data_IF_734989194833
#
_entry.id   IF_734989194833
#
_cell.length_a   1.000
_cell.length_b   1.000
_cell.length_c   1.000
_cell.angle_alpha   90.00
_cell.angle_beta   90.00
_cell.angle_gamma   90.00
#
_symmetry.space_group_name_H-M   'P 1'
#
loop_
_entity.id
_entity.type
_entity.pdbx_description
1 polymer ?
#
# COMPACT_ATOMS: atom_id res chain seq x y z
N UNK A 1 -41.94 -14.00 40.55
CA UNK A 1 -41.74 -12.64 39.70
C UNK A 1 -40.22 -12.59 39.55
N UNK A 2 -39.34 -12.74 40.92
CA UNK A 2 -37.82 -13.14 41.11
C UNK A 2 -36.94 -13.34 40.11
N UNK A 3 -37.60 -14.44 39.18
CA UNK A 3 -36.80 -15.20 37.96
C UNK A 3 -36.88 -14.42 36.88
N UNK A 4 -38.08 -13.52 36.41
CA UNK A 4 -38.53 -13.25 35.59
C UNK A 4 -37.53 -12.17 34.90
N UNK A 5 -37.59 -11.45 36.19
CA UNK A 5 -37.05 -9.53 35.97
C UNK A 5 -34.67 -9.96 35.59
N UNK A 6 -34.66 -11.40 35.94
CA UNK A 6 -33.13 -11.98 35.59
C UNK A 6 -33.11 -11.93 34.51
N UNK A 7 -34.08 -12.67 33.60
CA UNK A 7 -33.79 -13.03 32.46
C UNK A 7 -34.53 -11.42 31.59
N UNK A 8 -34.94 -10.58 32.22
CA UNK A 8 -35.28 -9.60 31.59
C UNK A 8 -33.68 -8.60 31.20
N UNK A 9 -33.06 -8.92 32.03
CA UNK A 9 -31.56 -8.24 32.61
C UNK A 9 -30.05 -8.61 31.75
N UNK A 10 -30.56 -10.03 31.41
CA UNK A 10 -29.95 -11.15 30.75
C UNK A 10 -30.00 -11.22 29.02
N UNK A 11 -31.09 -10.50 29.15
CA UNK A 11 -31.46 -10.31 27.16
C UNK A 11 -31.27 -8.48 26.93
N UNK A 12 -31.16 -7.79 28.27
CA UNK A 12 -30.65 -6.64 28.19
C UNK A 12 -29.14 -6.21 27.92
N UNK A 13 -28.50 -7.60 28.69
CA UNK A 13 -27.12 -7.38 28.41
C UNK A 13 -26.61 -7.71 27.01
N UNK A 14 -27.58 -8.13 26.05
CA UNK A 14 -27.72 -8.73 24.79
C UNK A 14 -27.48 -7.74 23.93
N UNK A 15 -27.81 -6.57 24.10
CA UNK A 15 -28.33 -5.50 23.57
C UNK A 15 -26.84 -4.16 24.30
N UNK A 16 -26.31 -4.63 23.97
CA UNK A 16 -25.19 -3.46 23.95
C UNK A 16 -24.51 -3.67 22.53
N UNK A 17 -25.44 -2.81 21.93
CA UNK A 17 -25.20 -1.93 21.01
C UNK A 17 -23.61 -2.15 20.54
N UNK A 18 -23.11 -2.89 19.83
CA UNK A 18 -21.61 -2.73 19.31
C UNK A 18 -21.41 -0.86 18.69
N UNK A 19 -21.07 -0.21 19.49
CA UNK A 19 -20.84 1.11 18.90
C UNK A 19 -20.01 1.38 17.77
N UNK A 20 -20.76 1.58 16.46
CA UNK A 20 -20.00 1.96 15.21
C UNK A 20 -18.55 2.64 15.58
N UNK A 21 -17.33 2.20 14.52
CA UNK A 21 -16.27 3.20 14.34
C UNK A 21 -17.00 4.38 14.01
N UNK A 22 -16.52 5.51 14.80
CA UNK A 22 -16.39 7.14 14.47
C UNK A 22 -15.64 7.57 13.25
N UNK A 23 -16.28 7.84 12.15
CA UNK A 23 -15.58 9.20 11.36
C UNK A 23 -15.32 10.48 11.86
N UNK A 24 -13.54 10.92 11.97
CA UNK A 24 -13.72 12.37 11.89
C UNK A 24 -12.98 12.73 10.71
N UNK A 25 -13.93 13.53 10.07
CA UNK A 25 -13.61 14.08 8.51
C UNK A 25 -13.05 15.51 9.22
N UNK A 26 -12.00 16.06 8.36
CA UNK A 26 -11.08 17.30 8.97
C UNK A 26 -10.41 18.42 7.96
N UNK A 27 -10.08 19.23 8.30
CA UNK A 27 -8.59 19.96 7.77
C UNK A 27 -7.67 19.46 9.10
N UNK A 28 -6.45 19.20 8.51
CA UNK A 28 -5.50 19.48 9.45
C UNK A 28 -4.24 19.97 8.93
N UNK A 29 -3.93 21.38 9.42
CA UNK A 29 -3.55 22.31 8.76
C UNK A 29 -1.72 21.74 8.91
N UNK A 30 -1.27 21.61 10.21
CA UNK A 30 0.35 20.73 10.90
C UNK A 30 0.49 19.54 9.58
N UNK A 31 -0.13 18.97 9.27
CA UNK A 31 -0.12 18.00 8.36
C UNK A 31 0.04 18.57 6.63
N UNK A 32 -1.07 19.39 6.81
CA UNK A 32 -0.46 20.37 5.42
C UNK A 32 0.36 20.81 4.75
N UNK A 33 0.52 21.52 5.61
CA UNK A 33 2.06 22.26 5.74
C UNK A 33 3.24 21.06 5.72
N UNK A 34 3.41 19.64 6.37
CA UNK A 34 4.35 19.29 6.18
C UNK A 34 4.49 18.45 4.69
N UNK A 35 3.20 18.18 4.16
CA UNK A 35 3.10 17.66 2.75
C UNK A 35 3.62 18.91 1.79
N UNK A 36 3.37 20.10 1.96
CA UNK A 36 3.64 21.14 1.34
C UNK A 36 5.53 21.59 1.15
N UNK A 37 5.93 20.79 2.47
CA UNK A 37 7.40 20.57 2.28
C UNK A 37 8.15 20.05 2.19
N UNK A 38 7.42 18.70 1.85
CA UNK A 38 7.68 17.22 0.78
C UNK A 38 7.20 17.41 -0.84
N UNK A 39 6.58 18.11 -0.89
CA UNK A 39 6.58 18.64 -2.52
C UNK A 39 7.42 19.87 -2.89
N UNK A 40 7.45 20.49 -1.97
CA UNK A 40 9.13 21.43 -2.54
C UNK A 40 10.28 21.12 -2.69
N UNK A 41 10.47 20.01 -2.51
CA UNK A 41 12.05 18.88 -2.25
C UNK A 41 12.47 18.95 -3.91
N UNK A 42 13.39 19.25 -3.93
CA UNK A 42 13.79 18.94 -5.15
C UNK A 42 14.05 17.43 -6.03
N UNK A 43 14.08 16.42 -5.04
CA UNK A 43 13.86 15.11 -5.28
C UNK A 43 12.40 14.57 -5.71
N UNK A 44 11.45 15.48 -4.74
CA UNK A 44 10.02 15.35 -5.31
C UNK A 44 9.64 15.76 -7.20
N UNK A 45 8.75 15.21 -7.87
CA UNK A 45 8.52 15.48 -9.12
C UNK A 45 7.60 17.13 -9.28
N UNK A 46 7.82 17.60 -10.41
CA UNK A 46 7.77 19.06 -10.49
C UNK A 46 5.35 18.95 -10.38
N UNK A 47 4.83 20.28 -9.24
CA UNK A 47 4.11 19.48 -9.10
C UNK A 47 3.22 21.33 -8.30
N UNK A 48 2.00 21.27 -7.95
CA UNK A 48 0.77 23.18 -8.34
C UNK A 48 2.41 23.76 -6.72
N UNK A 49 2.33 22.58 -5.71
CA UNK A 49 2.69 23.29 -4.47
C UNK A 49 4.67 24.04 -5.27
N UNK A 50 5.42 23.16 -5.34
CA UNK A 50 6.42 23.91 -5.79
C UNK A 50 6.18 24.30 -7.03
N UNK A 51 5.26 24.65 -7.82
CA UNK A 51 4.96 26.24 -9.18
C UNK A 51 4.70 27.28 -8.29
N UNK A 52 3.96 27.48 -7.71
CA UNK A 52 3.02 28.29 -6.56
C UNK A 52 4.52 29.27 -5.67
N UNK A 53 5.24 28.15 -4.88
CA UNK A 53 6.42 28.43 -4.37
C UNK A 53 7.59 29.39 -4.87
N UNK A 54 7.81 28.59 -6.13
CA UNK A 54 8.66 29.15 -7.02
C UNK A 54 8.52 30.31 -7.55
N UNK A 55 7.17 31.02 -7.89
CA UNK A 55 6.82 31.88 -8.46
C UNK A 55 6.35 33.28 -7.33
N UNK A 56 6.71 32.50 -6.06
CA UNK A 56 6.26 33.73 -4.75
C UNK A 56 7.85 34.41 -4.44
N UNK A 57 7.05 35.39 -3.47
CA UNK A 57 8.51 36.49 -3.18
C UNK A 57 9.07 35.33 -2.02
N UNK A 58 8.96 33.89 -1.46
CA UNK A 58 9.18 33.02 -0.98
C UNK A 58 10.69 32.00 -1.45
N UNK A 59 10.36 32.75 -2.66
CA UNK A 59 12.15 31.69 -3.41
C UNK A 59 13.16 32.28 -3.51
N UNK A 60 13.32 32.15 -2.07
CA UNK A 60 14.40 33.03 -1.93
C UNK A 60 15.57 31.72 -1.18
N UNK A 61 16.98 31.96 -1.43
CA UNK A 61 18.24 31.30 -0.63
C UNK A 61 18.14 30.66 0.73
N UNK A 62 17.10 32.37 1.36
CA UNK A 62 16.89 31.57 3.01
C UNK A 62 16.04 30.28 3.40
N UNK A 63 14.95 30.40 2.02
CA UNK A 63 13.46 29.50 1.99
C UNK A 63 14.36 27.75 1.62
N UNK A 64 14.97 28.20 0.59
CA UNK A 64 15.75 27.20 -0.32
C UNK A 64 16.66 26.42 0.84
N UNK A 65 17.18 26.31 1.72
CA UNK A 65 18.41 26.26 2.73
C UNK A 65 17.39 25.63 3.87
N UNK A 66 15.65 26.11 4.06
CA UNK A 66 15.38 25.47 5.13
C UNK A 66 14.70 24.07 4.43
N UNK A 67 14.06 24.14 2.92
CA UNK A 67 13.85 22.82 2.28
C UNK A 67 15.30 22.06 1.87
N UNK A 68 16.12 22.48 2.40
CA UNK A 68 17.60 21.29 1.96
C UNK A 68 17.82 20.80 3.41
N UNK A 69 17.45 21.34 4.21
CA UNK A 69 17.80 20.92 5.48
C UNK A 69 16.30 19.95 5.96
N UNK A 70 15.11 20.33 5.91
CA UNK A 70 14.44 18.94 5.93
C UNK A 70 14.37 17.57 4.59
N UNK A 71 15.06 17.93 3.92
CA UNK A 71 15.53 17.01 2.91
C UNK A 71 16.40 16.15 3.20
N UNK A 72 17.09 16.55 4.27
CA UNK A 72 18.21 15.56 4.88
C UNK A 72 18.03 15.23 6.35
N UNK A 73 16.68 15.31 6.74
CA UNK A 73 15.98 15.00 8.13
C UNK A 73 15.94 13.46 8.13
N UNK A 74 16.62 12.46 8.74
CA UNK A 74 16.04 11.03 8.82
C UNK A 74 14.85 10.93 9.61
N UNK A 75 14.17 10.94 9.19
CA UNK A 75 12.37 10.30 9.38
C UNK A 75 11.66 9.47 8.75
N UNK A 76 12.63 8.21 8.19
CA UNK A 76 11.98 7.14 7.84
C UNK A 76 12.55 6.10 8.25
N UNK A 77 12.15 5.68 9.59
CA UNK A 77 12.96 4.61 10.41
C UNK A 77 11.72 3.48 10.25
N UNK A 78 11.76 1.91 10.27
CA UNK A 78 10.76 0.55 9.78
C UNK A 78 11.29 0.19 10.76
N UNK A 79 10.16 -0.92 11.36
CA UNK A 79 10.23 -2.37 11.57
C UNK A 79 9.11 -2.99 10.79
N UNK A 80 8.69 -4.93 11.33
CA UNK A 80 8.21 -5.13 10.64
C UNK A 80 7.86 -5.94 11.87
N UNK A 81 6.42 -7.11 11.85
CA UNK A 81 5.81 -8.04 12.74
C UNK A 81 6.26 -9.39 12.36
N UNK A 82 7.71 -9.83 12.62
CA UNK A 82 8.19 -10.76 12.10
C UNK A 82 7.27 -12.31 12.77
N UNK A 83 6.22 -12.21 13.54
CA UNK A 83 5.52 -13.00 13.73
C UNK A 83 4.14 -13.89 12.84
N UNK A 84 4.10 -12.61 12.38
CA UNK A 84 3.14 -12.50 11.10
C UNK A 84 3.86 -13.53 9.96
N UNK A 85 3.23 -14.00 8.49
CA UNK A 85 3.70 -14.75 7.10
C UNK A 85 4.25 -13.20 5.89
N UNK A 86 4.88 -14.10 5.88
CA UNK A 86 5.51 -12.99 5.14
C UNK A 86 4.77 -11.91 4.44
N UNK A 87 4.88 -10.34 4.98
CA UNK A 87 4.10 -9.44 4.07
C UNK A 87 2.85 -9.84 4.06
N UNK A 88 1.78 -10.39 4.83
CA UNK A 88 0.58 -10.53 5.11
C UNK A 88 0.43 -9.35 6.29
N UNK A 89 1.32 -8.41 6.72
CA UNK A 89 0.79 -7.23 7.31
C UNK A 89 1.90 -5.99 7.03
N UNK A 90 1.67 -4.86 6.94
CA UNK A 90 2.40 -3.97 6.78
C UNK A 90 3.35 -3.66 8.28
N UNK A 91 4.37 -3.50 8.04
CA UNK A 91 5.41 -2.79 9.10
C UNK A 91 5.07 -1.57 9.30
N UNK A 92 5.20 -0.81 10.55
CA UNK A 92 5.25 0.68 10.83
C UNK A 92 6.73 1.35 10.21
N UNK A 93 5.93 2.63 9.73
CA UNK A 93 7.16 3.39 9.22
C UNK A 93 7.39 4.58 10.57
N UNK A 94 7.97 5.36 11.25
CA UNK A 94 8.41 6.77 11.56
C UNK A 94 7.23 7.64 10.86
N UNK A 95 7.74 7.63 9.72
CA UNK A 95 6.83 8.72 8.68
C UNK A 95 5.20 8.81 9.13
N UNK A 96 4.79 7.63 9.07
CA UNK A 96 3.58 7.33 9.52
C UNK A 96 2.91 7.72 10.82
N UNK A 97 3.61 7.40 11.63
CA UNK A 97 3.58 8.07 13.19
C UNK A 97 3.64 9.44 13.27
N UNK A 98 4.35 10.15 12.69
CA UNK A 98 4.35 11.61 12.79
C UNK A 98 3.28 11.96 12.12
N UNK A 99 2.90 11.45 10.86
CA UNK A 99 1.70 12.31 10.05
C UNK A 99 0.44 12.02 11.00
N UNK A 100 0.10 10.58 11.32
CA UNK A 100 -0.65 10.74 12.38
C UNK A 100 -0.74 11.06 13.56
N UNK A 101 0.55 11.95 14.62
CA UNK A 101 0.19 12.92 15.21
C UNK A 101 0.19 14.18 14.89
N UNK A 102 0.88 14.86 13.62
CA UNK A 102 0.45 16.41 13.33
C UNK A 102 -1.26 15.96 12.90
N UNK A 103 -2.11 15.25 12.45
CA UNK A 103 -3.20 14.84 12.00
C UNK A 103 -4.11 15.13 13.79
N UNK A 104 -3.47 14.66 14.69
CA UNK A 104 -3.92 14.83 15.76
C UNK A 104 -3.99 15.81 16.97
N UNK A 105 -3.07 16.49 16.81
CA UNK A 105 -2.96 17.81 17.16
C UNK A 105 -2.76 19.15 16.89
N UNK A 106 -2.95 19.93 17.63
CA UNK A 106 -3.66 21.72 16.99
C UNK A 106 -2.53 22.20 16.75
N UNK A 107 -1.32 22.07 17.27
CA UNK A 107 0.20 22.99 16.76
C UNK A 107 0.99 22.50 17.47
N UNK A 108 2.24 23.15 17.04
CA UNK A 108 3.63 21.92 16.69
C UNK A 108 3.98 21.98 18.43
N UNK A 109 4.05 22.85 19.43
CA UNK A 109 3.97 22.00 20.56
C UNK A 109 3.59 20.85 21.07
N UNK A 110 2.43 20.42 20.93
CA UNK A 110 1.63 19.23 20.74
C UNK A 110 2.01 18.17 20.08
N UNK A 111 2.35 18.48 18.59
CA UNK A 111 3.51 17.76 17.96
C UNK A 111 4.46 17.10 18.42
N UNK A 112 5.23 18.25 18.65
CA UNK A 112 6.66 17.52 19.34
C UNK A 112 6.46 16.74 20.55
N UNK A 113 5.61 17.12 21.59
CA UNK A 113 5.45 16.00 22.90
C UNK A 113 5.25 14.93 22.67
N UNK A 114 4.17 14.23 21.60
CA UNK A 114 3.50 13.25 20.94
C UNK A 114 4.02 12.54 20.34
N UNK A 115 5.33 13.27 19.84
CA UNK A 115 6.12 12.52 18.70
C UNK A 115 7.68 12.06 19.69
N UNK A 116 7.55 12.79 20.65
CA UNK A 116 8.36 12.40 21.58
C UNK A 116 9.54 11.12 21.40
N UNK A 117 10.40 10.41 21.20
CA UNK A 117 10.84 9.41 21.05
C UNK A 117 10.50 8.26 19.77
N UNK A 118 9.76 9.24 18.88
CA UNK A 118 9.66 8.37 17.43
C UNK A 118 10.83 8.07 16.69
N UNK A 119 11.82 9.62 16.56
CA UNK A 119 12.92 9.61 16.08
C UNK A 119 13.25 10.61 17.09
N UNK A 120 14.93 10.71 16.89
CA UNK A 120 15.75 11.46 17.33
C UNK A 120 15.64 12.75 17.67
N UNK A 121 15.40 13.47 18.99
CA UNK A 121 15.03 14.52 19.53
C UNK A 121 15.19 15.59 18.74
N UNK A 122 16.71 16.20 18.60
CA UNK A 122 17.34 17.01 17.50
C UNK A 122 16.38 17.13 16.06
N UNK A 123 16.31 15.85 15.39
CA UNK A 123 15.43 15.62 14.22
C UNK A 123 13.86 16.14 14.40
N UNK A 124 13.46 15.81 15.51
CA UNK A 124 12.35 16.26 15.72
C UNK A 124 11.84 17.24 16.05
N UNK A 125 12.67 18.48 16.54
CA UNK A 125 13.13 19.75 17.04
C UNK A 125 13.18 20.32 15.65
N UNK A 126 14.09 20.19 14.58
CA UNK A 126 14.55 20.62 13.04
C UNK A 126 13.42 20.85 13.06
N UNK A 127 12.42 18.90 12.66
CA UNK A 127 11.26 18.51 11.75
C UNK A 127 10.66 20.08 12.18
N UNK A 128 10.24 19.93 13.35
CA UNK A 128 9.38 21.04 14.13
C UNK A 128 9.37 22.44 13.47
N UNK A 129 10.54 22.78 13.80
CA UNK A 129 11.01 24.32 13.18
C UNK A 129 10.91 24.31 12.04
N UNK A 130 10.63 23.57 10.95
CA UNK A 130 10.81 23.63 9.62
C UNK A 130 9.62 23.78 8.76
N UNK A 131 8.27 22.78 9.78
CA UNK A 131 6.81 23.17 9.64
C UNK A 131 6.78 24.33 10.45
N UNK A 132 6.91 25.01 11.36
CA UNK A 132 6.68 26.26 11.35
C UNK A 132 7.10 27.10 11.06
N UNK A 133 8.42 27.35 9.89
CA UNK A 133 8.41 28.22 9.11
C UNK A 133 7.83 28.31 7.78
N UNK A 134 7.18 27.37 7.44
CA UNK A 134 6.30 26.79 6.42
C UNK A 134 5.29 27.54 6.37
N UNK A 135 4.66 27.52 7.60
CA UNK A 135 3.16 27.56 8.08
C UNK A 135 2.39 28.95 7.52
N UNK A 136 3.05 30.04 7.77
CA UNK A 136 2.85 31.42 7.40
C UNK A 136 2.97 31.26 5.43
N UNK A 137 4.01 30.73 5.03
CA UNK A 137 3.91 30.50 3.56
C UNK A 137 2.54 29.64 2.83
N UNK A 138 2.62 27.85 3.53
CA UNK A 138 1.12 27.66 3.01
C UNK A 138 0.11 28.17 2.87
N UNK A 139 0.16 29.13 4.28
CA UNK A 139 -1.22 29.96 4.36
C UNK A 139 -1.16 31.66 3.61
N UNK A 140 -0.65 31.47 2.78
CA UNK A 140 -0.27 32.85 2.11
C UNK A 140 -0.72 32.36 1.10
N UNK A 141 0.14 31.08 0.27
CA UNK A 141 0.01 30.73 -0.94
C UNK A 141 -0.79 29.71 -1.54
N UNK A 142 -1.42 28.95 -0.78
CA UNK A 142 -2.62 27.87 -1.07
C UNK A 142 -3.44 27.71 -0.04
N UNK A 143 -3.40 28.22 1.30
CA UNK A 143 -5.10 27.53 2.21
C UNK A 143 -5.55 29.19 1.66
N UNK A 144 -4.89 30.15 2.55
CA UNK A 144 -5.91 31.39 1.99
C UNK A 144 -6.61 31.72 0.91
N UNK A 145 -5.86 31.92 -0.35
CA UNK A 145 -6.34 31.42 -1.65
C UNK A 145 -7.80 30.75 -1.91
N UNK A 146 -7.64 29.85 -1.49
CA UNK A 146 -8.95 28.68 -1.66
C UNK A 146 -9.52 28.80 -0.55
N UNK A 147 -9.39 29.20 0.50
CA UNK A 147 -10.18 28.71 1.75
C UNK A 147 -11.89 28.12 1.90
N UNK A 148 -12.18 29.89 1.21
CA UNK A 148 -13.78 29.65 0.86
C UNK A 148 -14.49 28.87 0.79
N UNK A 149 -14.14 28.23 -0.58
CA UNK A 149 -13.92 27.16 -1.83
C UNK A 149 -13.80 25.41 -0.72
N UNK A 150 -12.60 25.78 -0.62
CA UNK A 150 -12.35 24.54 0.25
C UNK A 150 -13.32 24.02 1.55
N UNK A 151 -13.18 24.90 2.38
CA UNK A 151 -13.75 24.81 3.50
C UNK A 151 -15.36 24.65 3.42
N UNK A 152 -16.14 24.94 2.26
CA UNK A 152 -17.12 24.98 2.32
C UNK A 152 -17.55 22.94 1.12
N UNK A 153 -16.30 23.12 0.57
CA UNK A 153 -16.02 21.84 -0.16
C UNK A 153 -16.20 20.58 0.78
N UNK A 154 -15.43 20.79 2.55
CA UNK A 154 -15.04 20.19 3.14
C UNK A 154 -16.76 19.66 3.98
N UNK A 155 -17.53 20.81 4.30
CA UNK A 155 -18.30 20.92 4.76
C UNK A 155 -19.71 19.99 4.00
N UNK A 156 -19.71 19.94 2.51
CA UNK A 156 -19.97 19.08 1.67
C UNK A 156 -19.48 17.77 1.64
N UNK A 157 -18.51 17.43 1.98
CA UNK A 157 -18.40 15.77 2.16
C UNK A 157 -18.42 15.38 3.07
N UNK A 158 -18.49 15.98 4.29
CA UNK A 158 -18.74 15.43 5.53
C UNK A 158 -20.54 15.70 5.52
N UNK A 159 -21.19 15.81 4.87
CA UNK A 159 -22.62 16.07 4.71
C UNK A 159 -22.50 14.91 3.87
N UNK A 160 -22.21 14.90 3.00
CA UNK A 160 -22.25 13.66 1.87
C UNK A 160 -21.77 12.67 2.32
N UNK A 161 -20.87 12.08 3.22
CA UNK A 161 -20.23 10.84 4.57
C UNK A 161 -21.49 10.53 5.19
N UNK A 162 -22.34 11.23 5.87
CA UNK A 162 -22.74 11.61 6.88
C UNK A 162 -24.57 11.00 6.16
N UNK A 163 -24.76 11.69 5.23
CA UNK A 163 -26.18 11.11 4.54
C UNK A 163 -26.04 9.59 3.77
N UNK A 164 -25.05 8.98 3.12
CA UNK A 164 -24.42 7.85 2.88
C UNK A 164 -24.42 6.91 3.87
N UNK A 165 -23.85 7.32 5.01
CA UNK A 165 -23.41 6.15 6.13
C UNK A 165 -22.30 5.74 5.65
N UNK A 166 -20.98 6.20 5.42
CA UNK A 166 -19.98 5.70 5.02
C UNK A 166 -19.13 4.78 5.90
N UNK A 167 -18.98 4.99 7.25
CA UNK A 167 -18.87 4.47 8.45
C UNK A 167 -19.55 3.01 8.23
N UNK A 168 -20.72 2.45 7.48
CA UNK A 168 -21.22 1.22 7.47
C UNK A 168 -20.10 0.39 6.25
N UNK A 169 -19.36 0.91 5.62
CA UNK A 169 -18.43 0.37 4.67
C UNK A 169 -17.58 -0.29 5.04
N UNK A 170 -16.89 0.64 6.50
CA UNK A 170 -15.87 0.60 7.64
C UNK A 170 -16.50 -1.13 8.24
N UNK A 171 -17.52 -1.22 8.50
CA UNK A 171 -18.28 -2.51 9.41
C UNK A 171 -17.68 -3.56 8.34
N UNK A 172 -18.67 -3.04 6.74
CA UNK A 172 -18.86 -4.40 6.08
C UNK A 172 -17.42 -4.91 5.63
N UNK A 173 -16.45 -3.97 5.92
CA UNK A 173 -14.86 -4.44 5.64
C UNK A 173 -14.63 -5.24 6.98
N UNK A 174 -14.93 -4.83 8.24
CA UNK A 174 -14.29 -5.47 9.08
C UNK A 174 -14.85 -7.21 9.26
N UNK A 175 -16.06 -7.25 8.99
CA UNK A 175 -17.17 -8.28 9.06
C UNK A 175 -15.87 -9.38 7.71
N UNK A 176 -16.19 -8.68 7.00
CA UNK A 176 -15.76 -9.39 5.33
C UNK A 176 -14.12 -9.92 5.60
N UNK A 177 -13.37 -9.15 6.43
CA UNK A 177 -11.46 -9.64 6.17
C UNK A 177 -11.85 -10.28 7.94
N UNK A 178 -12.67 -10.40 8.34
CA UNK A 178 -12.63 -11.05 10.24
C UNK A 178 -11.64 -9.67 10.86
N UNK A 179 -11.69 -8.66 10.57
CA UNK A 179 -10.76 -7.85 11.33
C UNK A 179 -11.19 -7.51 13.05
N UNK A 180 -10.41 -6.88 13.99
CA UNK A 180 -11.05 -6.49 15.08
C UNK A 180 -10.68 -5.16 15.31
N UNK A 181 -11.49 -4.20 15.02
CA UNK A 181 -11.12 -2.63 15.73
C UNK A 181 -11.73 -2.33 16.56
N UNK A 182 -11.27 -1.59 17.49
CA UNK A 182 -11.73 -0.96 19.12
C UNK A 182 -12.39 0.14 18.66
N UNK A 183 -13.32 0.26 18.84
CA UNK A 183 -14.48 1.25 18.32
C UNK A 183 -14.66 2.57 19.31
N UNK A 184 -13.68 2.55 20.34
CA UNK A 184 -13.00 3.82 20.82
C UNK A 184 -12.07 4.34 20.08
N UNK A 185 -11.49 4.15 18.89
CA UNK A 185 -10.53 4.43 17.98
C UNK A 185 -11.20 4.85 17.16
N UNK A 186 -11.33 6.35 16.91
CA UNK A 186 -11.88 7.07 15.81
C UNK A 186 -11.31 6.71 14.52
N UNK A 187 -11.52 6.88 13.16
CA UNK A 187 -10.67 7.17 12.23
C UNK A 187 -10.75 8.37 11.37
N UNK A 188 -9.68 8.90 11.55
CA UNK A 188 -9.62 10.31 11.06
C UNK A 188 -9.39 10.21 9.46
N UNK A 189 -10.27 11.25 8.97
CA UNK A 189 -10.13 12.02 7.33
C UNK A 189 -9.50 13.12 7.56
N UNK A 190 -8.12 13.09 6.62
CA UNK A 190 -7.72 14.62 6.64
C UNK A 190 -7.62 15.06 5.25
N UNK A 191 -8.65 16.31 4.92
CA UNK A 191 -8.19 17.05 3.58
C UNK A 191 -7.57 18.05 3.44
N UNK A 192 -7.18 18.60 2.54
CA UNK A 192 -6.31 19.64 2.42
C UNK A 192 -6.55 20.03 1.03
N UNK A 193 -6.17 21.37 0.41
CA UNK A 193 -6.71 22.09 -0.70
C UNK A 193 -5.63 21.77 -1.20
N UNK A 194 -5.69 20.94 -2.41
CA UNK A 194 -4.89 21.02 -4.09
C UNK A 194 -5.36 21.84 -5.20
N UNK A 195 -4.99 23.14 -5.12
CA UNK A 195 -5.70 23.86 -6.10
C UNK A 195 -5.09 23.52 -7.58
N UNK A 196 -5.90 23.77 -9.04
CA UNK A 196 -5.63 23.24 -10.06
C UNK A 196 -4.79 22.02 -10.63
N UNK A 197 -5.34 21.00 -10.08
CA UNK A 197 -5.18 19.72 -9.92
C UNK A 197 -6.04 19.34 -10.64
N UNK A 198 -5.64 18.15 -11.75
CA UNK A 198 -6.85 17.33 -11.73
C UNK A 198 -7.43 15.93 -11.64
N UNK A 199 -6.83 16.21 -10.28
CA UNK A 199 -7.68 15.22 -9.56
C UNK A 199 -7.28 15.19 -7.93
N UNK A 200 -7.34 13.95 -7.54
CA UNK A 200 -7.33 14.42 -5.74
C UNK A 200 -6.32 13.07 -5.65
N UNK A 201 -5.39 13.35 -4.16
CA UNK A 201 -4.39 12.05 -3.61
C UNK A 201 -5.56 11.21 -2.93
N UNK A 202 -4.66 10.23 -2.67
CA UNK A 202 -5.12 9.19 -1.56
C UNK A 202 -4.17 8.11 -1.10
N UNK A 203 -4.35 8.61 0.14
CA UNK A 203 -2.87 7.95 1.06
C UNK A 203 -3.89 7.26 2.26
N UNK A 204 -3.50 6.17 3.02
CA UNK A 204 -4.45 5.62 4.57
C UNK A 204 -3.07 4.65 5.26
N UNK A 205 -2.62 5.56 6.35
CA UNK A 205 -1.55 4.46 7.26
C UNK A 205 -2.58 4.76 8.38
N UNK A 206 -1.82 4.03 9.60
CA UNK A 206 -2.97 3.89 11.08
C UNK A 206 -3.95 3.51 10.82
N UNK A 207 -4.60 4.68 11.87
CA UNK A 207 -6.22 4.59 11.87
C UNK A 207 -6.84 6.04 10.91
N UNK A 208 -5.72 5.99 9.89
CA UNK A 208 -6.30 7.88 9.26
C UNK A 208 -6.32 7.33 7.74
N UNK A 209 -7.19 8.55 6.77
CA UNK A 209 -6.74 8.47 5.29
C UNK A 209 -6.64 10.16 5.48
N UNK A 210 -5.93 10.12 4.18
CA UNK A 210 -5.03 11.63 3.93
C UNK A 210 -5.70 11.96 2.29
N UNK A 211 -6.20 13.29 2.00
CA UNK A 211 -6.05 13.89 0.63
C UNK A 211 -5.87 14.88 0.63
N UNK A 212 -5.53 15.44 -0.20
CA UNK A 212 -5.13 16.47 -1.47
C UNK A 212 -6.23 16.65 -2.16
N UNK A 213 -7.36 17.18 -2.30
CA UNK A 213 -8.87 17.70 -2.85
C UNK A 213 -8.27 18.83 -3.97
N UNK A 214 -8.79 18.58 -4.54
CA UNK A 214 -9.08 19.88 -5.39
C UNK A 214 -10.34 20.77 -5.15
N UNK A 215 -10.15 22.33 -5.62
CA UNK A 215 -11.14 23.01 -4.72
C UNK A 215 -12.34 23.78 -5.77
N UNK A 216 -12.58 22.40 -6.34
CA UNK A 216 -13.79 22.07 -7.65
C UNK A 216 -14.25 20.64 -7.83
N UNK A 217 -14.01 19.45 -6.76
CA UNK A 217 -13.69 18.46 -7.06
C UNK A 217 -15.30 18.33 -7.17
N UNK A 218 -16.23 17.65 -8.00
CA UNK A 218 -17.03 17.18 -8.28
C UNK A 218 -17.81 16.14 -8.53
N UNK A 219 -17.06 14.59 -7.87
CA UNK A 219 -17.65 13.70 -8.03
C UNK A 219 -17.24 13.19 -6.23
N UNK A 220 -17.73 13.28 -5.15
CA UNK A 220 -17.90 12.48 -4.13
C UNK A 220 -17.62 11.05 -3.89
N UNK A 221 -18.88 10.56 -4.74
CA UNK A 221 -18.66 8.99 -4.95
C UNK A 221 -17.59 8.08 -5.42
N UNK A 222 -16.79 9.26 -6.00
CA UNK A 222 -15.20 8.59 -7.02
C UNK A 222 -14.39 8.81 -5.45
N UNK A 223 -14.15 9.80 -4.77
CA UNK A 223 -13.49 10.25 -3.62
C UNK A 223 -13.55 8.95 -1.95
N UNK A 224 -14.80 8.98 -1.91
CA UNK A 224 -15.37 7.60 -0.98
C UNK A 224 -14.89 6.47 -1.44
N UNK A 225 -14.77 6.00 -2.81
CA UNK A 225 -14.70 4.76 -3.18
C UNK A 225 -13.28 4.53 -3.16
N UNK A 226 -12.24 5.56 -3.38
CA UNK A 226 -11.03 5.31 -3.40
C UNK A 226 -10.49 5.66 -2.04
N UNK A 227 -11.29 6.12 -0.87
CA UNK A 227 -11.24 6.33 0.00
C UNK A 227 -11.16 5.22 0.79
N UNK A 228 -12.67 4.42 0.53
CA UNK A 228 -12.61 3.04 1.42
C UNK A 228 -11.70 1.96 0.56
N UNK A 229 -11.03 1.98 -0.71
CA UNK A 229 -10.12 1.35 -1.14
C UNK A 229 -9.01 0.95 0.14
N UNK A 230 -8.68 2.53 0.17
CA UNK A 230 -7.50 2.65 1.06
C UNK A 230 -7.59 2.29 2.14
N UNK A 231 -8.80 2.83 3.12
CA UNK A 231 -9.49 2.13 4.30
C UNK A 231 -9.40 0.47 4.50
N UNK A 232 -9.58 -0.05 3.13
CA UNK A 232 -9.98 -1.70 3.09
C UNK A 232 -8.52 -2.43 3.23
N UNK A 233 -7.36 -1.88 2.76
CA UNK A 233 -5.96 -1.80 3.04
C UNK A 233 -5.08 -1.83 4.43
N UNK A 234 -6.04 -0.97 5.40
CA UNK A 234 -5.57 -0.68 7.00
C UNK A 234 -6.23 -1.44 7.50
N UNK A 235 -7.86 -2.20 6.76
CA UNK A 235 -8.56 -3.69 7.58
C UNK A 235 -8.01 -4.73 7.63
N UNK A 236 -7.27 -4.93 6.64
CA UNK A 236 -6.88 -5.98 6.09
C UNK A 236 -5.81 -5.94 6.82
N UNK A 237 -5.01 -5.45 7.15
CA UNK A 237 -3.68 -5.21 7.84
C UNK A 237 -4.04 -5.72 9.66
N UNK A 238 -4.90 -5.26 9.96
CA UNK A 238 -5.63 -5.47 11.30
C UNK A 238 -6.22 -7.31 11.58
N UNK A 239 -6.27 -7.55 10.31
CA UNK A 239 -6.75 -9.45 10.48
C UNK A 239 -5.98 -9.75 11.81
N UNK A 240 -6.28 -10.42 12.76
CA UNK A 240 -5.41 -11.06 13.89
C UNK A 240 -4.26 -12.17 13.17
N UNK A 241 -3.12 -12.40 13.70
CA UNK A 241 -2.02 -13.28 13.42
C UNK A 241 -2.49 -14.43 12.98
N UNK A 242 -3.77 -15.07 13.77
CA UNK A 242 -4.79 -16.24 13.55
C UNK A 242 -4.95 -16.43 12.09
N UNK A 243 -6.38 -15.84 11.78
CA UNK A 243 -6.57 -15.12 10.40
C UNK A 243 -5.35 -15.23 9.21
N UNK A 244 -4.37 -14.43 9.93
CA UNK A 244 -3.31 -14.41 8.51
C UNK A 244 -2.47 -15.36 8.68
N UNK A 245 -2.81 -16.46 9.28
CA UNK A 245 -1.62 -17.95 9.47
C UNK A 245 -2.79 -18.57 8.46
N UNK A 246 -4.41 -18.64 8.90
CA UNK A 246 -4.87 -19.57 8.34
C UNK A 246 -4.97 -19.01 6.55
N UNK A 247 -5.16 -18.12 6.26
CA UNK A 247 -5.44 -17.65 4.70
C UNK A 247 -3.85 -18.49 4.02
N UNK A 248 -2.99 -17.54 5.03
CA UNK A 248 -1.47 -18.23 4.48
C UNK A 248 -1.51 -19.93 4.18
N UNK A 249 -1.46 -20.09 5.27
CA UNK A 249 -1.83 -21.93 5.12
C UNK A 249 -2.77 -22.46 3.90
N UNK A 250 -3.91 -22.17 3.58
CA UNK A 250 -4.85 -22.06 2.67
C UNK A 250 -4.39 -21.74 1.07
N UNK A 251 -3.67 -20.54 1.06
CA UNK A 251 -2.41 -20.73 -0.13
C UNK A 251 -1.56 -21.59 -0.38
N UNK A 252 -0.59 -22.01 0.12
CA UNK A 252 0.48 -23.20 0.44
C UNK A 252 -0.27 -24.08 -0.17
N UNK A 253 -1.03 -24.41 1.27
CA UNK A 253 -1.49 -26.09 1.22
C UNK A 253 -2.47 -26.67 -0.57
N UNK A 254 -2.82 -24.79 -0.91
CA UNK A 254 -3.46 -25.50 -2.31
C UNK A 254 -2.59 -25.78 -3.47
N UNK A 255 -3.47 -26.94 -4.38
CA UNK A 255 -2.63 -27.42 -5.20
C UNK A 255 -2.48 -27.10 -6.44
N UNK A 256 -3.02 -25.70 -6.77
CA UNK A 256 -2.96 -24.62 -7.45
C UNK A 256 -1.72 -24.50 -7.87
N UNK A 257 -1.00 -24.38 -8.95
CA UNK A 257 0.24 -23.47 -9.15
C UNK A 257 0.18 -22.44 -9.36
N UNK A 258 -1.29 -21.60 -9.23
CA UNK A 258 -1.00 -20.44 -9.45
C UNK A 258 -1.28 -19.57 -7.93
N UNK A 259 -1.56 -20.34 -7.30
CA UNK A 259 -1.92 -19.89 -5.82
C UNK A 259 -0.91 -19.13 -5.18
N UNK A 260 0.66 -18.45 -5.50
CA UNK A 260 1.40 -17.70 -4.95
C UNK A 260 1.57 -16.71 -5.53
N UNK A 261 1.02 -16.07 -6.81
CA UNK A 261 0.51 -15.15 -7.43
C UNK A 261 -0.70 -14.16 -7.28
N UNK A 262 -1.85 -15.43 -7.43
CA UNK A 262 -2.98 -15.51 -6.39
C UNK A 262 -3.02 -14.74 -5.39
N UNK A 263 -2.00 -15.19 -4.08
CA UNK A 263 -2.14 -14.34 -3.00
C UNK A 263 -1.64 -13.15 -3.10
N UNK A 264 -0.11 -13.24 -3.82
CA UNK A 264 0.27 -12.11 -4.04
C UNK A 264 -0.62 -10.24 -4.23
N UNK A 265 -1.52 -10.92 -5.10
CA UNK A 265 -1.94 -9.66 -5.95
C UNK A 265 -3.97 -9.60 -5.01
N UNK A 266 -3.93 -10.77 -4.21
CA UNK A 266 -5.12 -11.19 -3.53
C UNK A 266 -5.76 -9.15 -2.76
N UNK A 267 -4.45 -8.47 -1.82
CA UNK A 267 -4.57 -7.54 -1.20
C UNK A 267 -5.64 -6.32 -2.02
N UNK A 268 -4.66 -5.94 -2.75
CA UNK A 268 -5.19 -4.98 -4.31
C UNK A 268 -6.45 -5.08 -4.96
N UNK A 269 -6.62 -6.32 -5.29
CA UNK A 269 -7.41 -6.98 -5.50
C UNK A 269 -8.99 -6.74 -4.91
N UNK A 270 -8.88 -7.00 -3.42
CA UNK A 270 -10.32 -7.31 -2.66
C UNK A 270 -10.27 -5.68 -2.59
N UNK A 271 -9.35 -4.46 -2.02
CA UNK A 271 -9.32 -3.75 -1.79
C UNK A 271 -10.20 -3.08 -2.96
N UNK A 272 -9.63 -3.22 -4.59
CA UNK A 272 -10.14 -2.49 -5.59
C UNK A 272 -11.78 -3.47 -5.89
N UNK A 273 -12.05 -4.52 -5.29
CA UNK A 273 -13.78 -4.57 -5.59
C UNK A 273 -14.32 -4.33 -4.79
N UNK A 274 -13.87 -4.15 -3.47
CA UNK A 274 -14.84 -3.36 -2.50
C UNK A 274 -15.16 -2.18 -2.52
N UNK A 275 -13.81 -1.28 -2.25
CA UNK A 275 -13.77 -0.02 -2.89
C UNK A 275 -14.62 0.77 -3.64
N UNK A 276 -13.88 0.19 -5.38
CA UNK A 276 -13.96 0.67 -6.62
C UNK A 276 -15.31 0.22 -7.18
N UNK A 277 -15.54 -1.03 -7.41
CA UNK A 277 -16.56 -1.95 -6.87
C UNK A 277 -17.71 -1.86 -6.65
N UNK A 278 -17.91 -2.29 -4.79
CA UNK A 278 -18.82 -2.78 -4.22
C UNK A 278 -19.32 -0.82 -3.33
N UNK A 279 -18.30 -0.32 -2.68
CA UNK A 279 -18.74 1.17 -2.63
C UNK A 279 -19.40 2.14 -3.41
N UNK A 280 -18.43 1.96 -4.91
CA UNK A 280 -19.03 2.62 -6.31
C UNK A 280 -20.36 2.73 -6.31
N UNK A 281 -20.62 1.07 -6.82
CA UNK A 281 -22.12 0.18 -6.99
C UNK A 281 -22.87 1.01 -5.95
N UNK A 282 -22.91 1.33 -4.83
CA UNK A 282 -23.70 1.52 -3.79
C UNK A 282 -23.78 3.03 -3.48
N UNK A 283 -22.96 3.78 -3.74
CA UNK A 283 -23.04 5.27 -4.03
C UNK A 283 -24.11 5.91 -5.39
N UNK A 284 -23.10 5.25 -6.58
CA UNK A 284 -23.70 5.80 -7.69
C UNK A 284 -25.14 4.84 -8.62
N UNK A 285 -25.45 3.63 -7.57
CA UNK A 285 -26.42 2.94 -7.92
C UNK A 285 -26.15 1.97 -9.10
N UNK A 286 -24.80 2.01 -9.63
CA UNK A 286 -24.57 0.86 -10.57
C UNK A 286 -23.48 0.83 -10.49
N UNK A 287 -22.95 -0.33 -11.56
CA UNK A 287 -21.33 -0.66 -11.76
C UNK A 287 -20.46 0.04 -12.15
N UNK A 288 -19.65 0.63 -12.05
CA UNK A 288 -18.68 1.63 -12.86
C UNK A 288 -18.20 0.62 -13.93
N UNK A 289 -18.40 1.56 -15.24
CA UNK A 289 -18.52 0.48 -16.58
C UNK A 289 -16.91 0.88 -17.12
N UNK A 290 -16.32 1.76 -16.26
CA UNK A 290 -14.68 2.07 -16.88
C UNK A 290 -13.84 0.51 -16.32
N UNK A 291 -12.59 1.24 -15.91
CA UNK A 291 -11.64 0.59 -15.32
C UNK A 291 -11.12 1.12 -14.17
N UNK A 292 -11.39 0.19 -12.93
CA UNK A 292 -11.61 0.45 -11.50
C UNK A 292 -10.12 0.77 -10.75
N UNK A 293 -9.18 0.18 -11.89
CA UNK A 293 -7.61 0.54 -11.43
C UNK A 293 -7.19 0.32 -12.76
N UNK A 294 -6.02 1.36 -12.53
CA UNK A 294 -4.77 1.89 -13.78
C UNK A 294 -3.55 1.24 -14.12
N UNK A 295 -3.83 -0.27 -13.36
CA UNK A 295 -2.88 -1.55 -13.48
C UNK A 295 -3.86 -2.67 -13.78
N UNK A 296 -3.11 -2.63 -15.02
CA UNK A 296 -4.14 -4.04 -16.11
C UNK A 296 -4.02 -5.41 -15.27
N UNK A 297 -3.38 -6.24 -14.23
CA UNK A 297 -3.55 -7.00 -13.16
C UNK A 297 -4.46 -7.09 -12.42
N UNK A 298 -4.66 -5.75 -11.46
CA UNK A 298 -5.20 -5.51 -10.69
C UNK A 298 -6.87 -5.60 -10.87
N UNK A 299 -6.91 -4.48 -12.00
CA UNK A 299 -7.99 -4.28 -12.88
C UNK A 299 -8.96 -5.07 -12.95
N UNK A 300 -8.35 -6.10 -13.87
CA UNK A 300 -8.47 -7.54 -14.37
C UNK A 300 -9.01 -8.72 -13.12
N UNK A 301 -8.45 -8.38 -12.46
CA UNK A 301 -8.46 -10.09 -11.29
C UNK A 301 -9.55 -9.24 -10.20
N UNK A 302 -9.61 -7.69 -10.12
CA UNK A 302 -10.43 -7.27 -9.29
C UNK A 302 -12.37 -7.46 -9.90
N UNK A 303 -12.39 -6.99 -10.70
CA UNK A 303 -13.68 -7.14 -11.63
C UNK A 303 -13.98 -8.46 -11.54
N UNK A 304 -13.02 -9.59 -11.73
CA UNK A 304 -13.47 -10.89 -11.97
C UNK A 304 -14.22 -11.11 -10.88
N UNK A 305 -13.55 -11.19 -9.65
CA UNK A 305 -13.80 -11.60 -8.27
C UNK A 305 -14.78 -10.90 -7.72
N UNK A 306 -15.20 -9.85 -8.34
CA UNK A 306 -16.42 -8.94 -7.50
C UNK A 306 -17.74 -9.67 -7.42
N UNK A 307 -17.95 -10.88 -8.51
CA UNK A 307 -19.38 -11.57 -7.89
C UNK A 307 -19.71 -12.31 -6.26
N UNK A 308 -18.02 -12.80 -6.39
CA UNK A 308 -17.73 -13.80 -5.30
C UNK A 308 -17.78 -12.61 -3.81
N UNK A 309 -17.09 -11.56 -4.08
CA UNK A 309 -16.79 -10.51 -3.13
C UNK A 309 -18.54 -10.06 -2.64
N UNK A 310 -19.19 -9.65 -3.74
CA UNK A 310 -20.57 -9.41 -3.33
C UNK A 310 -21.46 -10.39 -2.64
N UNK A 311 -21.59 -11.69 -3.05
CA UNK A 311 -21.84 -13.18 -2.76
C UNK A 311 -21.45 -12.51 -0.95
N UNK A 312 -20.83 -12.98 -0.74
CA UNK A 312 -20.01 -13.14 1.23
C UNK A 312 -20.60 -11.62 1.33
N UNK A 313 -20.37 -10.62 0.87
CA UNK A 313 -20.73 -9.56 1.52
C UNK A 313 -22.48 -9.81 1.87
N UNK A 314 -23.34 -10.07 0.97
CA UNK A 314 -24.68 -10.29 0.55
C UNK A 314 -24.96 -11.18 1.95
N UNK A 315 -24.36 -12.30 2.25
CA UNK A 315 -24.57 -13.21 3.02
C UNK A 315 -24.00 -13.08 4.23
N UNK A 316 -22.82 -11.93 4.86
CA UNK A 316 -22.34 -11.70 5.93
C UNK A 316 -21.38 -12.49 6.80
N UNK A 317 -20.49 -12.74 5.45
CA UNK A 317 -19.57 -13.95 5.56
C UNK A 317 -18.30 -13.13 5.52
N UNK A 318 -17.67 -13.83 6.47
CA UNK A 318 -15.79 -13.54 6.01
C UNK A 318 -15.11 -14.15 5.04
N UNK A 319 -14.29 -13.81 4.89
CA UNK A 319 -13.34 -14.87 3.88
C UNK A 319 -12.63 -16.10 4.71
N UNK A 320 -13.26 -17.28 4.02
CA UNK A 320 -13.00 -18.15 4.66
C UNK A 320 -12.16 -19.44 3.64
N UNK A 321 -11.65 -20.76 4.12
CA UNK A 321 -11.00 -21.62 3.13
C UNK A 321 -12.03 -21.40 1.59
N UNK A 322 -13.30 -21.82 1.41
CA UNK A 322 -14.20 -21.85 0.30
C UNK A 322 -14.04 -20.55 -0.25
N UNK A 323 -13.80 -18.99 0.05
CA UNK A 323 -13.66 -18.04 -0.38
C UNK A 323 -12.05 -18.31 -1.56
N UNK A 324 -10.74 -18.72 -0.56
CA UNK A 324 -9.90 -18.67 -1.43
C UNK A 324 -9.56 -19.33 -2.03
N UNK A 325 -10.42 -20.51 -1.87
CA UNK A 325 -10.21 -21.64 -3.07
C UNK A 325 -10.96 -21.62 -4.22
N UNK A 326 -12.26 -20.77 -4.28
CA UNK A 326 -12.88 -20.25 -5.13
C UNK A 326 -12.24 -18.85 -5.70
N UNK A 327 -11.48 -18.31 -4.91
CA UNK A 327 -10.51 -17.13 -5.53
C UNK A 327 -9.28 -17.47 -6.52
N UNK A 328 -8.37 -18.61 -6.11
CA UNK A 328 -7.73 -18.99 -6.97
C UNK A 328 -8.21 -19.91 -8.02
N UNK A 329 -9.26 -20.42 -8.24
CA UNK A 329 -9.83 -21.06 -9.07
C UNK A 329 -10.42 -19.97 -10.21
N UNK A 330 -10.89 -18.80 -9.80
CA UNK A 330 -10.97 -17.78 -10.42
C UNK A 330 -10.00 -16.67 -11.20
N UNK A 331 -8.65 -17.21 -10.59
CA UNK A 331 -7.02 -16.95 -10.76
C UNK A 331 -7.38 -17.71 -12.22
N UNK A 332 -7.12 -18.82 -11.79
CA UNK A 332 -6.59 -19.89 -12.78
C UNK A 332 -7.34 -19.84 -14.30
N UNK A 333 -8.70 -20.11 -14.24
CA UNK A 333 -9.74 -20.21 -14.79
C UNK A 333 -9.54 -19.53 -16.05
N UNK A 334 -8.86 -17.75 -15.61
CA UNK A 334 -9.25 -16.55 -16.42
C UNK A 334 -8.09 -16.21 -17.08
N UNK A 335 -6.86 -16.58 -15.73
CA UNK A 335 -5.80 -16.01 -15.89
C UNK A 335 -4.54 -16.92 -16.30
N UNK A 336 -4.36 -18.52 -16.68
CA UNK A 336 -4.00 -19.27 -16.58
C UNK A 336 -2.81 -18.79 -17.44
N UNK A 337 -2.21 -17.82 -17.85
CA UNK A 337 -0.85 -17.38 -18.33
C UNK A 337 -0.11 -16.56 -17.70
N UNK A 338 -0.77 -15.70 -16.36
CA UNK A 338 0.26 -14.14 -15.82
C UNK A 338 1.21 -15.13 -14.98
N UNK A 339 0.89 -16.32 -14.02
CA UNK A 339 2.72 -16.72 -13.95
C UNK A 339 3.50 -17.03 -14.62
N UNK A 340 3.47 -16.35 -16.29
CA UNK A 340 4.70 -16.32 -16.96
C UNK A 340 4.97 -15.25 -17.75
N UNK A 341 3.93 -13.79 -17.48
CA UNK A 341 3.57 -13.05 -18.47
C UNK A 341 4.89 -12.30 -17.12
N UNK A 342 5.85 -11.70 -18.17
CA UNK A 342 6.75 -10.53 -16.84
C UNK A 342 6.30 -9.82 -16.11
N UNK A 343 5.71 -8.62 -16.61
CA UNK A 343 5.27 -7.79 -15.95
C UNK A 343 4.17 -8.38 -14.51
N UNK A 344 3.19 -9.13 -14.66
CA UNK A 344 3.26 -9.71 -13.30
C UNK A 344 3.96 -9.99 -12.43
N UNK A 345 4.68 -11.04 -13.18
CA UNK A 345 5.40 -11.73 -11.55
C UNK A 345 6.63 -10.89 -11.38
N UNK A 346 6.88 -9.83 -12.20
CA UNK A 346 8.16 -8.53 -11.41
C UNK A 346 7.69 -7.39 -10.85
N UNK A 347 6.24 -7.62 -10.88
CA UNK A 347 5.65 -6.51 -9.41
C UNK A 347 6.09 -7.25 -8.09
N UNK A 348 6.56 -8.50 -7.97
CA UNK A 348 6.61 -9.28 -6.51
C UNK A 348 8.15 -9.99 -6.79
N UNK A 349 8.99 -9.32 -6.27
CA UNK A 349 10.50 -9.45 -6.74
C UNK A 349 11.25 -9.17 -5.93
N UNK A 350 12.26 -10.53 -5.59
CA UNK A 350 13.72 -10.29 -4.66
C UNK A 350 14.40 -10.29 -5.62
N UNK A 351 15.65 -9.30 -5.78
CA UNK A 351 16.52 -8.92 -6.86
C UNK A 351 18.03 -9.68 -6.43
N UNK A 352 19.34 -10.36 -6.42
CA UNK A 352 20.51 -10.41 -6.10
C UNK A 352 21.49 -10.17 -7.39
N UNK A 353 22.24 -9.04 -7.73
CA UNK A 353 23.16 -8.74 -8.29
C UNK A 353 24.32 -7.97 -7.28
N UNK A 354 25.61 -8.45 -7.89
CA UNK A 354 26.79 -7.73 -7.36
C UNK A 354 27.16 -6.80 -8.27
N UNK A 355 25.98 -6.16 -9.14
CA UNK A 355 26.56 -5.28 -10.35
C UNK A 355 24.80 -4.43 -9.89
N UNK A 356 25.14 -3.26 -8.93
CA UNK A 356 24.25 -2.34 -8.42
C UNK A 356 23.38 -1.29 -9.71
N UNK A 357 24.17 -1.45 -11.03
CA UNK A 357 23.39 -1.01 -12.01
C UNK A 357 22.12 -1.52 -12.57
N UNK A 358 22.29 -2.93 -11.84
CA UNK A 358 20.98 -3.87 -12.67
C UNK A 358 20.37 -3.67 -12.06
N UNK A 359 19.93 -3.50 -10.63
CA UNK A 359 18.69 -2.93 -9.93
C UNK A 359 18.26 -1.29 -10.41
N UNK A 360 18.73 -0.72 -10.89
CA UNK A 360 18.39 0.65 -12.14
C UNK A 360 17.57 -0.29 -13.22
N UNK A 361 18.13 -0.95 -13.89
CA UNK A 361 17.65 -1.43 -14.86
C UNK A 361 16.52 -2.42 -14.86
N UNK A 362 16.51 -3.13 -13.98
CA UNK A 362 14.93 -3.90 -13.37
C UNK A 362 13.84 -3.12 -12.80
N UNK A 363 14.16 -2.05 -12.45
CA UNK A 363 13.55 -0.90 -12.08
C UNK A 363 13.00 -0.11 -12.90
N UNK A 364 13.65 0.21 -14.38
CA UNK A 364 13.77 0.42 -15.24
C UNK A 364 12.75 -0.09 -16.36
N UNK A 365 12.65 -1.35 -16.58
CA UNK A 365 12.40 -2.24 -17.18
C UNK A 365 10.75 -2.56 -16.31
N UNK A 366 10.97 -2.73 -15.14
CA UNK A 366 9.70 -3.27 -14.45
C UNK A 366 9.69 -2.43 -13.42
N UNK A 367 8.85 -0.89 -14.05
CA UNK A 367 8.51 0.24 -12.92
C UNK A 367 7.59 0.13 -11.71
N UNK A 368 6.27 -0.41 -11.98
CA UNK A 368 5.57 -0.92 -11.42
C UNK A 368 6.00 -2.29 -10.42
N UNK A 369 5.98 -1.80 -8.94
CA UNK A 369 6.04 -2.80 -7.64
C UNK A 369 5.63 -2.46 -6.67
N UNK A 370 5.05 -3.39 -6.00
CA UNK A 370 4.31 -3.59 -4.87
C UNK A 370 5.22 -4.18 -3.74
N UNK A 371 5.62 -5.31 -4.29
CA UNK A 371 6.93 -5.90 -3.14
C UNK A 371 8.44 -5.71 -3.90
N UNK A 372 9.58 -5.42 -3.43
CA UNK A 372 10.46 -5.71 -3.95
C UNK A 372 12.00 -5.64 -2.46
N UNK A 373 12.73 -6.62 -3.11
CA UNK A 373 13.80 -7.05 -1.69
C UNK A 373 15.41 -7.03 -3.15
N UNK A 374 16.36 -6.35 -2.21
CA UNK A 374 17.67 -6.15 -2.86
C UNK A 374 18.87 -6.87 -2.32
N UNK A 375 19.67 -7.56 -2.76
CA UNK A 375 20.97 -8.47 -2.40
C UNK A 375 21.90 -7.47 -3.16
N UNK A 376 23.30 -7.49 -2.78
CA UNK A 376 24.10 -6.80 -3.13
C UNK A 376 25.30 -7.80 -3.57
N UNK A 377 24.77 -9.13 -3.10
CA UNK A 377 26.01 -10.11 -2.56
C UNK A 377 25.46 -11.40 -2.98
N UNK A 378 26.23 -12.40 -4.22
CA UNK A 378 25.84 -13.56 -4.42
C UNK A 378 26.42 -14.35 -3.31
N UNK A 379 25.70 -15.27 -2.02
CA UNK A 379 26.17 -15.72 -1.17
C UNK A 379 25.08 -16.73 -0.66
N UNK A 380 25.85 -17.48 -0.04
CA UNK A 380 24.88 -19.11 0.47
C UNK A 380 24.06 -18.20 1.42
N UNK A 381 24.12 -17.15 2.16
CA UNK A 381 22.89 -16.08 3.00
C UNK A 381 22.03 -15.16 2.16
N UNK A 382 22.85 -15.12 1.35
CA UNK A 382 21.62 -14.13 0.71
C UNK A 382 20.56 -15.01 -0.34
N UNK A 383 20.82 -15.93 -0.53
CA UNK A 383 20.82 -16.84 -1.35
C UNK A 383 19.20 -17.65 -0.49
N UNK A 384 19.69 -18.15 0.95
CA UNK A 384 18.74 -18.75 1.88
C UNK A 384 17.97 -17.32 2.47
N UNK A 385 18.05 -16.21 2.35
CA UNK A 385 17.30 -15.08 2.64
C UNK A 385 16.16 -15.05 1.80
N UNK A 386 16.44 -15.06 -0.27
CA UNK A 386 15.64 -15.26 -0.67
C UNK A 386 14.47 -16.08 -0.81
N UNK A 387 15.26 -17.66 -0.46
CA UNK A 387 14.52 -18.46 -0.66
C UNK A 387 13.20 -18.70 0.65
N UNK A 388 13.31 -17.67 1.84
CA UNK A 388 12.25 -17.61 2.38
C UNK A 388 11.08 -16.98 2.29
N UNK A 389 11.17 -16.20 0.68
CA UNK A 389 10.42 -15.36 0.32
C UNK A 389 9.77 -15.65 -0.93
N UNK A 390 7.96 -15.23 -0.55
CA UNK A 390 7.02 -16.05 -1.65
C UNK A 390 8.04 -15.12 -3.19
N UNK A 391 8.39 -14.40 -3.23
CA UNK A 391 8.65 -13.26 -4.20
C UNK A 391 8.94 -14.09 -5.38
N UNK A 392 9.08 -13.31 -6.55
CA UNK A 392 10.15 -14.28 -7.84
C UNK A 392 11.16 -13.77 -7.86
N UNK A 393 12.00 -14.89 -7.73
CA UNK A 393 13.07 -14.57 -7.90
C UNK A 393 14.57 -14.68 -8.90
N UNK A 394 15.30 -13.40 -8.96
CA UNK A 394 16.13 -12.75 -9.61
C UNK A 394 17.58 -12.79 -9.24
N UNK A 395 17.92 -13.75 -10.00
CA UNK A 395 19.32 -14.01 -9.46
C UNK A 395 20.70 -13.49 -10.65
N UNK A 396 21.26 -12.46 -11.11
CA UNK A 396 21.96 -11.91 -12.16
C UNK A 396 23.37 -11.62 -11.75
N UNK A 397 23.80 -12.46 -12.73
CA UNK A 397 25.69 -12.97 -12.47
C UNK A 397 26.65 -12.98 -13.43
N UNK A 398 27.28 -11.73 -12.87
CA UNK A 398 28.30 -10.87 -13.93
C UNK A 398 29.41 -11.58 -14.07
N UNK A 399 30.20 -11.69 -13.39
CA UNK A 399 31.28 -11.82 -12.36
C UNK A 399 31.33 -13.85 -11.86
N UNK A 400 32.78 -14.18 -11.76
CA UNK A 400 32.62 -15.51 -11.36
C UNK A 400 31.37 -16.37 -11.56
N UNK A 401 31.08 -16.41 -12.82
CA UNK A 401 30.16 -16.94 -13.44
C UNK A 401 29.92 -18.65 -12.79
N UNK A 402 31.14 -19.27 -13.19
CA UNK A 402 30.82 -20.81 -13.14
C UNK A 402 30.65 -21.29 -11.65
N UNK A 403 31.44 -20.56 -10.69
CA UNK A 403 31.23 -21.12 -9.37
C UNK A 403 29.95 -20.49 -8.62
N UNK A 404 29.39 -19.33 -9.29
CA UNK A 404 27.99 -18.72 -8.79
C UNK A 404 26.77 -19.37 -9.08
N UNK A 405 27.16 -19.93 -10.29
CA UNK A 405 26.23 -20.70 -11.09
C UNK A 405 26.16 -22.06 -10.22
N UNK A 406 27.55 -22.85 -9.86
CA UNK A 406 27.02 -24.05 -9.19
C UNK A 406 26.26 -23.74 -7.68
N UNK A 407 27.10 -22.57 -6.82
CA UNK A 407 26.18 -22.46 -5.43
C UNK A 407 24.95 -22.70 -6.18
N UNK A 408 23.98 -21.59 -7.29
CA UNK A 408 22.70 -21.14 -7.33
C UNK A 408 21.99 -22.75 -7.69
N UNK A 409 23.26 -23.45 -8.49
CA UNK A 409 22.39 -25.26 -8.68
C UNK A 409 22.21 -25.32 -7.28
N UNK A 410 23.06 -25.36 -6.70
CA UNK A 410 23.38 -26.23 -5.05
C UNK A 410 22.19 -25.60 -4.16
N UNK A 411 21.41 -24.45 -4.30
CA UNK A 411 20.62 -24.33 -3.16
C UNK A 411 19.21 -24.49 -3.21
N UNK A 412 18.86 -24.59 -4.95
CA UNK A 412 17.35 -24.69 -5.44
C UNK A 412 17.28 -25.90 -6.13
N UNK A 413 16.37 -26.85 -4.93
CA UNK A 413 16.10 -28.67 -5.55
C UNK A 413 15.94 -28.39 -7.18
N UNK A 414 14.77 -26.95 -7.56
CA UNK A 414 14.63 -27.29 -8.88
C UNK A 414 15.84 -27.28 -10.33
N UNK A 415 16.96 -26.76 -9.52
CA UNK A 415 17.95 -27.31 -10.46
C UNK A 415 18.87 -28.34 -10.38
N UNK A 416 18.87 -29.28 -9.81
CA UNK A 416 19.37 -30.90 -9.83
C UNK A 416 19.48 -31.47 -11.06
N UNK A 417 18.96 -31.22 -11.69
CA UNK A 417 19.11 -31.64 -13.63
C UNK A 417 19.77 -30.37 -14.27
N UNK A 418 19.56 -29.07 -14.14
CA UNK A 418 19.94 -28.21 -14.47
C UNK A 418 21.14 -28.45 -15.35
N UNK A 419 21.53 -28.36 -16.37
CA UNK A 419 22.59 -27.84 -16.78
C UNK A 419 23.04 -26.79 -17.36
N UNK A 420 24.19 -25.89 -17.05
CA UNK A 420 24.29 -24.68 -17.56
C UNK A 420 25.48 -24.49 -17.93
N UNK A 421 26.20 -23.67 -19.49
CA UNK A 421 27.04 -23.40 -20.34
C UNK A 421 27.66 -22.28 -19.58
N UNK A 422 28.62 -21.71 -18.22
CA UNK A 422 28.79 -20.87 -17.38
C UNK A 422 29.87 -19.93 -18.62
N UNK A 423 30.41 -20.26 -19.61
CA UNK A 423 31.17 -19.83 -20.94
C UNK A 423 29.71 -19.18 -21.77
N UNK A 424 28.80 -19.49 -21.98
CA UNK A 424 27.79 -18.23 -22.58
C UNK A 424 26.88 -17.59 -21.64
N UNK A 425 26.17 -16.71 -22.59
CA UNK A 425 24.83 -15.72 -21.97
C UNK A 425 23.81 -16.75 -22.04
N UNK A 426 22.67 -16.57 -21.41
CA UNK A 426 21.56 -16.93 -20.57
C UNK A 426 20.55 -15.90 -20.28
N UNK A 427 18.94 -16.00 -20.18
CA UNK A 427 18.77 -15.85 -19.09
C UNK A 427 17.22 -16.80 -18.87
N UNK A 428 17.10 -17.73 -18.07
CA UNK A 428 16.25 -18.82 -17.90
C UNK A 428 15.30 -18.50 -16.94
N UNK A 429 14.09 -18.96 -17.29
CA UNK A 429 13.27 -19.17 -16.01
C UNK A 429 12.39 -20.63 -15.50
N UNK A 430 12.67 -20.61 -14.42
CA UNK A 430 12.10 -22.43 -13.38
C UNK A 430 11.07 -21.86 -12.78
N UNK A 431 10.27 -22.45 -12.39
CA UNK A 431 8.99 -22.55 -11.58
C UNK A 431 9.54 -23.39 -10.30
N UNK A 432 9.62 -23.36 -9.26
CA UNK A 432 9.70 -23.36 -7.97
C UNK A 432 8.81 -24.17 -7.56
N UNK A 433 8.90 -25.29 -6.62
CA UNK A 433 8.12 -25.35 -5.27
C UNK A 433 7.10 -24.94 -4.94
N UNK A 434 7.54 -23.37 -4.67
CA UNK A 434 6.73 -22.99 -3.45
C UNK A 434 6.14 -21.87 -4.88
N UNK A 435 5.93 -22.53 -5.34
CA UNK A 435 5.25 -21.92 -6.52
C UNK A 435 5.60 -20.53 -7.27
N UNK A 436 6.46 -20.07 -6.71
CA UNK A 436 7.21 -18.49 -7.53
C UNK A 436 8.00 -18.89 -8.73
N UNK A 437 8.88 -18.09 -9.51
CA UNK A 437 9.25 -18.07 -10.53
C UNK A 437 10.66 -17.62 -9.82
N UNK A 438 11.76 -18.60 -10.44
CA UNK A 438 13.27 -18.41 -10.20
C UNK A 438 13.64 -17.93 -11.84
N UNK A 439 14.19 -16.60 -12.37
CA UNK A 439 15.10 -15.95 -13.32
C UNK A 439 16.40 -16.04 -12.90
N UNK A 440 17.30 -16.85 -13.96
CA UNK A 440 18.96 -17.08 -13.37
C UNK A 440 19.22 -16.40 -14.63
N UNK A 441 20.03 -14.92 -14.76
CA UNK A 441 20.43 -14.25 -16.04
C UNK A 441 22.32 -14.28 -16.02
N UNK A 442 22.71 -15.37 -16.41
CA UNK A 442 24.01 -15.46 -17.02
C UNK A 442 24.73 -14.38 -17.64
N UNK A 443 25.24 -13.20 -17.36
CA UNK A 443 25.29 -12.32 -18.18
C UNK A 443 27.01 -11.92 -18.16
N UNK A 444 27.58 -11.38 -19.70
CA UNK A 444 28.82 -11.18 -20.05
C UNK A 444 29.14 -10.14 -20.43
N UNK A 445 28.17 -9.90 -21.76
CA UNK A 445 28.93 -9.05 -22.65
C UNK A 445 27.39 -8.09 -23.45
N UNK A 446 26.44 -8.47 -23.33
CA UNK A 446 24.79 -8.48 -23.53
C UNK A 446 24.49 -7.52 -22.38
N UNK A 447 23.49 -6.27 -22.94
CA UNK A 447 22.42 -6.00 -21.77
C UNK A 447 21.70 -6.46 -20.71
N UNK A 448 20.82 -6.42 -19.70
CA UNK A 448 20.36 -7.07 -19.07
C UNK A 448 19.22 -7.11 -19.60
N UNK A 449 18.59 -6.41 -20.29
CA UNK A 449 17.45 -5.54 -21.01
C UNK A 449 17.09 -6.96 -22.37
N UNK A 450 18.39 -7.52 -22.94
CA UNK A 450 18.83 -8.36 -24.15
C UNK A 450 18.02 -9.38 -23.44
N UNK A 451 19.05 -9.74 -22.39
CA UNK A 451 18.74 -11.25 -21.61
C UNK A 451 17.43 -11.12 -21.68
N UNK A 452 16.58 -10.54 -20.76
CA UNK A 452 15.67 -10.38 -20.53
C UNK A 452 14.25 -10.91 -21.50
N UNK A 453 14.96 -10.95 -22.96
CA UNK A 453 14.23 -10.73 -23.74
C UNK A 453 14.35 -12.15 -24.29
N UNK A 454 14.91 -13.11 -23.98
CA UNK A 454 15.45 -14.42 -24.40
C UNK A 454 14.48 -15.28 -23.36
N UNK A 455 13.93 -14.65 -22.08
CA UNK A 455 12.62 -15.41 -21.25
C UNK A 455 12.16 -15.65 -22.00
N UNK A 456 11.19 -17.05 -21.84
CA UNK A 456 10.04 -17.51 -22.57
C UNK A 456 9.28 -17.74 -21.70
#
# INVERSE_FOLDING_TARGET
>A
MRNKLLVLLLLLTTFSFAQKTTFKIKYSEPLAVFIFLQNLSENYPENVFKTEFQKSKYNTDYYKNIISKFDKLTIDYSYRFEEFPYGSKKGVQTEDLLKKNLIETENINEFKLRSNGIIPNKTLSDLAQCISDFTPIYNELIYNPNKEKFEKQLEEIIKYSTEHQIENYFEMGLLFYNSNWDNAIPFNIAFYPLPNSKGFTAQAFCNNFISAIQTDLKSYKVLFSVMLHETFHIIYDEESLEVKTEIDSYFRESKSKYSNYAYQIMNEALATSLGNGYVFEQLDGKIDTQDWYNKKYINLIAKQIYPLVKEYIDQKKSIDKNFIDNYIKIYEVNFPNWINELDNIMTYRYVISENEKDFTTINQMFRYRSRTEYEDQITESSIEKMQKTPLTKVIIISKNNTEKLKLVKSKFPALKNWQFKADKEFAEKIFLEDKSQLIIVNQKNSTLETLFKLIK
#
